data_IF_518468857929
#
_entry.id   IF_518468857929
#
_cell.length_a   1.000
_cell.length_b   1.000
_cell.length_c   1.000
_cell.angle_alpha   90.00
_cell.angle_beta   90.00
_cell.angle_gamma   90.00
#
_symmetry.space_group_name_H-M   'P 1'
#
loop_
_entity.id
_entity.type
_entity.pdbx_description
1 polymer ?
#
# COMPACT_ATOMS: atom_id res chain seq x y z
N UNK A 1 -11.30 -15.63 36.01
CA UNK A 1 -12.46 -15.93 35.23
C UNK A 1 -12.60 -14.99 34.17
N UNK A 2 -12.90 -13.65 34.85
CA UNK A 2 -13.74 -12.47 34.12
C UNK A 2 -12.12 -11.59 33.30
N UNK A 3 -11.25 -12.11 33.29
CA UNK A 3 -9.77 -11.48 32.48
C UNK A 3 -9.34 -12.64 31.49
N UNK A 4 -9.75 -13.90 31.64
CA UNK A 4 -9.33 -14.98 31.07
C UNK A 4 -10.40 -14.86 29.56
N UNK A 5 -11.38 -14.68 30.00
CA UNK A 5 -13.06 -14.14 29.05
C UNK A 5 -12.33 -12.80 28.28
N UNK A 6 -12.01 -12.08 28.92
CA UNK A 6 -11.25 -10.91 28.56
C UNK A 6 -10.24 -10.79 27.08
N UNK A 7 -9.46 -11.65 27.52
CA UNK A 7 -8.54 -12.27 26.60
C UNK A 7 -8.70 -13.18 25.27
N UNK A 8 -9.66 -13.75 25.52
CA UNK A 8 -10.56 -15.23 24.52
C UNK A 8 -10.99 -13.83 23.44
N UNK A 9 -12.07 -12.74 24.07
CA UNK A 9 -12.78 -11.74 23.32
C UNK A 9 -11.96 -10.65 22.59
N UNK A 10 -10.62 -10.50 23.30
CA UNK A 10 -10.38 -8.68 22.63
C UNK A 10 -8.76 -9.46 22.10
N UNK A 11 -8.16 -10.31 22.36
CA UNK A 11 -7.10 -10.50 21.66
C UNK A 11 -7.24 -11.14 20.03
N UNK A 12 -6.89 -10.49 19.17
CA UNK A 12 -6.70 -10.59 17.52
C UNK A 12 -5.91 -11.27 17.23
N UNK A 13 -5.46 -11.27 15.96
CA UNK A 13 -4.35 -11.54 15.24
C UNK A 13 -3.72 -10.40 14.84
N UNK A 14 -4.29 -9.27 14.73
CA UNK A 14 -3.39 -8.44 14.38
C UNK A 14 -3.27 -7.20 15.71
N UNK A 15 -2.26 -6.28 15.49
CA UNK A 15 -2.00 -5.27 16.69
C UNK A 15 -3.22 -4.25 17.03
N UNK A 16 -3.37 -3.91 15.35
CA UNK A 16 -4.71 -2.85 15.42
C UNK A 16 -6.41 -3.30 15.94
N UNK A 17 -6.59 -4.68 15.46
CA UNK A 17 -7.54 -5.37 15.82
C UNK A 17 -7.47 -5.63 17.39
N UNK A 18 -6.79 -6.17 17.94
CA UNK A 18 -6.33 -6.27 19.37
C UNK A 18 -6.75 -4.80 20.54
N UNK A 19 -5.68 -3.68 19.82
CA UNK A 19 -5.68 -2.31 19.90
C UNK A 19 -7.37 -1.78 20.32
N UNK A 20 -7.74 -1.91 18.87
CA UNK A 20 -9.51 -1.52 18.85
C UNK A 20 -10.16 -1.98 19.70
N UNK A 21 -10.25 -3.14 19.85
CA UNK A 21 -11.30 -4.02 20.61
C UNK A 21 -10.89 -3.54 22.75
N UNK A 22 -9.74 -3.68 23.09
CA UNK A 22 -9.26 -3.11 24.38
C UNK A 22 -9.42 -2.07 24.46
N UNK A 23 -9.10 -1.12 23.68
CA UNK A 23 -9.30 0.33 23.73
C UNK A 23 -11.04 0.53 24.13
N UNK A 24 -12.00 0.58 22.93
CA UNK A 24 -12.92 0.50 22.71
C UNK A 24 -13.57 -0.40 24.13
N UNK A 25 -13.33 -1.26 24.40
CA UNK A 25 -13.66 -2.07 25.77
C UNK A 25 -13.30 -1.09 27.00
N UNK A 26 -12.53 -0.77 26.71
CA UNK A 26 -12.23 0.17 28.30
C UNK A 26 -12.75 1.62 27.93
N UNK A 27 -12.81 2.29 27.27
CA UNK A 27 -13.39 3.16 27.41
C UNK A 27 -14.79 3.14 27.25
N UNK A 28 -15.65 1.80 26.56
CA UNK A 28 -17.04 1.66 26.75
C UNK A 28 -17.22 1.50 28.32
N UNK A 29 -16.74 0.45 28.64
CA UNK A 29 -16.75 -0.31 30.38
C UNK A 29 -16.80 1.07 31.22
N UNK A 30 -15.56 1.93 31.15
CA UNK A 30 -15.58 2.51 32.29
C UNK A 30 -16.66 4.10 32.09
N UNK A 31 -17.23 4.44 30.42
CA UNK A 31 -18.00 5.30 30.50
C UNK A 31 -19.29 5.03 30.69
N UNK A 32 -19.75 3.97 30.47
CA UNK A 32 -20.61 2.98 30.98
C UNK A 32 -21.05 3.05 32.64
N UNK A 33 -20.00 2.40 33.08
CA UNK A 33 -19.81 2.49 35.20
C UNK A 33 -19.95 3.98 35.38
N UNK A 34 -19.89 5.00 34.85
CA UNK A 34 -19.96 6.34 35.45
C UNK A 34 -21.44 6.75 35.27
N UNK A 35 -21.81 7.25 33.86
CA UNK A 35 -22.85 7.07 33.64
C UNK A 35 -23.90 6.41 34.27
N UNK A 36 -23.89 5.09 34.31
CA UNK A 36 -24.86 4.22 35.33
C UNK A 36 -24.73 4.58 36.69
N UNK A 37 -23.70 5.01 37.15
CA UNK A 37 -23.89 5.36 38.78
C UNK A 37 -24.40 6.81 38.79
N UNK A 38 -23.80 7.76 37.93
CA UNK A 38 -24.49 9.03 37.58
C UNK A 38 -26.30 8.82 37.65
N UNK A 39 -26.88 8.22 36.97
CA UNK A 39 -27.80 7.75 36.32
C UNK A 39 -28.60 7.40 37.55
N UNK A 40 -28.13 6.12 38.32
CA UNK A 40 -28.85 5.85 39.74
C UNK A 40 -28.80 7.31 40.64
N UNK A 41 -27.77 7.67 40.87
CA UNK A 41 -27.88 8.89 42.04
C UNK A 41 -28.72 10.17 41.34
N UNK A 42 -29.31 10.31 40.06
CA UNK A 42 -30.07 10.93 39.92
C UNK A 42 -31.07 10.72 40.20
N UNK A 43 -31.99 9.16 39.54
CA UNK A 43 -33.00 8.78 40.16
C UNK A 43 -32.83 8.59 41.73
N UNK A 44 -32.04 8.73 42.72
CA UNK A 44 -33.07 8.63 43.88
C UNK A 44 -33.12 10.28 44.09
N UNK A 45 -33.11 11.05 43.33
CA UNK A 45 -33.10 12.46 43.59
C UNK A 45 -35.16 12.67 43.76
N UNK A 46 -35.65 11.61 43.39
CA UNK A 46 -37.50 12.14 43.14
C UNK A 46 -37.97 10.74 44.04
N UNK A 47 -37.18 10.27 44.71
CA UNK A 47 -38.01 9.29 45.71
C UNK A 47 -38.35 7.94 45.57
N UNK A 48 -38.68 7.68 46.36
CA UNK A 48 -38.76 6.05 45.96
C UNK A 48 -39.72 5.66 44.85
N UNK A 49 -41.30 6.13 44.58
CA UNK A 49 -41.68 6.52 43.43
C UNK A 49 -41.28 6.54 42.52
N UNK A 50 -40.46 7.72 42.40
CA UNK A 50 -40.06 8.43 40.94
C UNK A 50 -38.95 7.71 40.40
N UNK A 51 -37.67 6.97 41.47
CA UNK A 51 -36.32 6.52 41.37
C UNK A 51 -36.47 5.34 40.10
N UNK A 52 -37.67 4.17 40.13
CA UNK A 52 -37.71 3.05 39.23
C UNK A 52 -38.35 3.99 37.87
N UNK A 53 -39.09 5.10 37.54
CA UNK A 53 -39.65 5.51 36.29
C UNK A 53 -38.52 6.01 35.96
N UNK A 54 -37.76 7.13 36.42
CA UNK A 54 -36.34 7.94 35.46
C UNK A 54 -35.59 6.95 35.67
N UNK A 55 -35.49 6.04 36.22
CA UNK A 55 -34.33 5.07 36.21
C UNK A 55 -34.72 4.35 34.49
N UNK A 56 -35.83 4.01 34.66
CA UNK A 56 -36.43 2.77 33.42
C UNK A 56 -36.15 4.06 32.10
N UNK A 57 -36.53 5.24 32.44
CA UNK A 57 -36.32 5.94 31.11
C UNK A 57 -34.91 6.55 30.49
N UNK A 58 -34.18 6.52 31.64
CA UNK A 58 -32.73 6.75 31.42
C UNK A 58 -32.33 6.10 30.78
N UNK A 59 -32.37 4.13 30.86
CA UNK A 59 -31.77 3.47 30.87
C UNK A 59 -32.39 3.17 29.21
N UNK A 60 -33.71 3.63 28.63
CA UNK A 60 -34.46 3.55 27.63
C UNK A 60 -34.17 4.73 26.85
N UNK A 61 -33.74 5.55 27.12
CA UNK A 61 -33.01 7.11 26.09
C UNK A 61 -31.66 6.35 25.92
N UNK A 62 -30.91 6.50 27.23
CA UNK A 62 -29.46 5.99 26.85
C UNK A 62 -29.00 4.29 25.65
N UNK A 63 -29.99 3.49 26.28
CA UNK A 63 -29.42 2.26 25.50
C UNK A 63 -30.37 2.07 23.90
N UNK A 64 -31.26 2.76 24.23
CA UNK A 64 -32.16 3.08 22.77
C UNK A 64 -30.88 3.63 21.66
N UNK A 65 -30.43 5.20 22.05
CA UNK A 65 -29.78 6.18 21.55
C UNK A 65 -28.32 5.45 20.89
N UNK A 66 -27.60 4.35 21.76
CA UNK A 66 -26.55 3.73 21.54
C UNK A 66 -27.17 3.08 20.92
N UNK A 67 -28.01 1.93 20.48
CA UNK A 67 -28.56 1.19 19.67
C UNK A 67 -28.54 1.43 18.69
N UNK A 68 -29.31 2.65 18.23
CA UNK A 68 -29.49 3.64 17.05
C UNK A 68 -28.34 3.96 16.37
N UNK A 69 -26.94 4.34 17.26
CA UNK A 69 -25.79 4.46 16.62
C UNK A 69 -24.98 3.05 15.90
N UNK A 70 -25.50 2.02 16.37
CA UNK A 70 -24.99 0.78 15.64
C UNK A 70 -25.35 0.90 14.33
N UNK A 71 -26.44 1.83 13.86
CA UNK A 71 -26.94 1.29 12.60
C UNK A 71 -26.25 2.70 11.15
N UNK A 72 -25.28 3.60 11.76
CA UNK A 72 -24.39 4.31 11.77
C UNK A 72 -23.04 3.14 10.71
N UNK A 73 -22.69 3.20 9.19
CA UNK A 73 -21.85 2.09 8.95
C UNK A 73 -20.58 2.29 9.62
N UNK A 74 -19.75 3.65 9.58
CA UNK A 74 -19.11 4.18 10.06
C UNK A 74 -18.69 3.88 11.57
N UNK A 75 -20.01 4.10 12.70
CA UNK A 75 -19.52 3.19 14.04
C UNK A 75 -19.51 2.05 14.29
N UNK A 76 -20.67 1.16 13.14
CA UNK A 76 -20.25 -0.04 12.71
C UNK A 76 -18.93 -0.97 12.92
N UNK A 77 -18.82 -0.64 11.62
CA UNK A 77 -17.03 -0.94 11.41
C UNK A 77 -15.94 -0.57 12.38
N UNK A 78 -16.27 0.63 13.26
CA UNK A 78 -15.09 0.94 14.25
C UNK A 78 -15.44 0.40 15.78
N UNK A 79 -16.52 0.83 16.22
CA UNK A 79 -16.83 0.86 17.81
C UNK A 79 -17.81 -0.20 18.08
N UNK A 80 -18.64 -0.84 16.66
CA UNK A 80 -19.43 -1.60 17.41
C UNK A 80 -19.45 -2.46 18.92
N UNK A 81 -18.49 -3.28 18.84
CA UNK A 81 -17.84 -4.05 19.88
C UNK A 81 -17.82 -3.23 21.42
N UNK A 82 -17.69 -2.17 21.34
CA UNK A 82 -17.59 -0.72 22.41
C UNK A 82 -19.31 -0.31 22.74
N UNK A 83 -19.93 -0.12 21.35
CA UNK A 83 -20.87 0.28 22.07
C UNK A 83 -21.92 -0.65 22.50
N UNK A 84 -22.11 -1.99 21.84
CA UNK A 84 -22.64 -3.18 22.65
C UNK A 84 -21.86 -3.59 23.90
N UNK A 85 -20.86 -3.33 24.40
CA UNK A 85 -20.01 -3.45 25.96
C UNK A 85 -21.01 -2.56 26.56
N UNK A 86 -21.02 -1.38 25.98
CA UNK A 86 -21.57 0.18 26.73
C UNK A 86 -22.97 -0.07 27.36
N UNK A 87 -24.09 -0.48 25.83
CA UNK A 87 -25.65 -0.84 26.25
C UNK A 87 -25.25 -1.83 27.57
N UNK A 88 -24.63 -3.02 27.57
CA UNK A 88 -24.74 -4.39 28.41
C UNK A 88 -24.39 -3.54 29.97
N UNK A 89 -22.98 -2.81 30.21
CA UNK A 89 -22.60 -2.64 31.33
C UNK A 89 -23.36 -1.36 32.15
N UNK A 90 -23.94 -0.62 30.88
CA UNK A 90 -24.65 1.29 31.65
C UNK A 90 -26.00 -0.03 32.19
N UNK A 91 -26.52 -0.48 31.52
CA UNK A 91 -28.08 -1.69 31.67
C UNK A 91 -27.80 -1.90 33.14
N UNK A 92 -26.51 -2.96 33.32
CA UNK A 92 -26.70 -3.57 34.23
C UNK A 92 -26.08 -2.97 35.19
N UNK A 93 -25.29 -1.88 35.47
CA UNK A 93 -25.17 -0.63 36.46
C UNK A 93 -25.99 -0.25 36.83
N UNK A 94 -26.83 0.35 36.00
CA UNK A 94 -28.16 1.24 36.23
C UNK A 94 -29.18 0.22 37.30
N UNK A 95 -29.71 -0.39 36.72
CA UNK A 95 -30.37 -1.67 36.86
C UNK A 95 -29.97 -2.47 38.35
N UNK A 96 -28.67 -2.57 38.37
CA UNK A 96 -28.33 -3.40 39.31
C UNK A 96 -28.25 -2.48 41.07
N UNK A 97 -28.73 -0.95 40.94
CA UNK A 97 -28.75 -0.54 41.87
C UNK A 97 -29.61 -0.49 43.62
N UNK A 98 -30.18 -1.56 43.35
CA UNK A 98 -30.58 -2.52 44.63
C UNK A 98 -29.74 -2.71 45.55
N UNK A 99 -28.83 -2.92 45.71
CA UNK A 99 -26.99 -3.63 46.38
C UNK A 99 -26.20 -2.97 46.38
N UNK A 100 -26.05 -1.53 46.57
CA UNK A 100 -25.02 -0.83 46.50
C UNK A 100 -23.64 -1.20 46.68
N UNK A 101 -23.44 -1.32 48.17
CA UNK A 101 -22.39 -1.78 48.43
C UNK A 101 -21.33 -2.74 48.16
N UNK A 102 -22.08 -4.01 48.44
CA UNK A 102 -21.62 -5.10 47.75
C UNK A 102 -21.73 -5.43 46.33
N UNK A 103 -22.49 -4.62 45.43
CA UNK A 103 -21.86 -4.45 44.28
C UNK A 103 -20.84 -3.57 43.56
N UNK A 104 -20.73 -2.66 44.24
CA UNK A 104 -19.67 -1.47 44.01
C UNK A 104 -18.42 -2.35 43.98
N UNK A 105 -17.84 -3.15 45.25
CA UNK A 105 -16.56 -4.13 45.35
C UNK A 105 -16.64 -5.23 44.16
N UNK A 106 -17.48 -5.96 43.96
CA UNK A 106 -17.90 -6.81 43.37
C UNK A 106 -17.47 -6.15 41.63
N UNK A 107 -18.09 -5.11 41.11
CA UNK A 107 -18.00 -4.52 39.73
C UNK A 107 -16.10 -3.78 40.25
N UNK A 108 -15.84 -3.37 41.19
CA UNK A 108 -14.30 -3.24 40.94
C UNK A 108 -13.20 -4.39 40.58
N UNK A 109 -13.66 -5.06 41.75
CA UNK A 109 -12.83 -6.54 40.76
C UNK A 109 -12.92 -7.05 39.35
N UNK A 110 -14.27 -7.04 38.83
CA UNK A 110 -14.17 -7.68 37.82
C UNK A 110 -14.04 -6.53 36.83
N UNK A 111 -13.85 -4.97 36.91
CA UNK A 111 -13.26 -3.73 36.15
C UNK A 111 -11.72 -4.31 36.22
N UNK A 112 -11.24 -4.03 37.00
CA UNK A 112 -9.90 -4.59 37.26
C UNK A 112 -8.99 -5.91 36.78
N UNK A 113 -10.07 -6.99 36.94
CA UNK A 113 -9.72 -8.34 36.39
C UNK A 113 -9.56 -8.50 34.35
N UNK A 114 -10.51 -7.18 34.08
CA UNK A 114 -10.78 -6.78 32.79
C UNK A 114 -9.72 -5.89 32.07
N UNK A 115 -9.50 -4.97 33.11
CA UNK A 115 -7.94 -4.39 32.48
C UNK A 115 -7.04 -4.98 32.40
N UNK A 116 -6.64 -5.77 33.40
CA UNK A 116 -5.91 -6.33 33.38
C UNK A 116 -5.36 -7.59 32.23
N UNK A 117 -6.05 -8.55 31.90
CA UNK A 117 -6.63 -8.89 30.56
C UNK A 117 -6.69 -8.01 29.38
N UNK A 118 -7.27 -7.06 29.37
CA UNK A 118 -6.80 -6.24 28.06
C UNK A 118 -5.55 -5.68 27.76
N UNK A 119 -4.65 -5.13 28.70
CA UNK A 119 -3.45 -4.90 29.00
C UNK A 119 -2.24 -5.89 28.69
N UNK A 120 -2.54 -7.11 29.08
CA UNK A 120 -1.89 -8.04 29.03
C UNK A 120 -2.06 -8.37 26.78
N UNK A 121 -3.16 -8.39 26.81
CA UNK A 121 -3.45 -8.59 25.32
C UNK A 121 -2.68 -7.56 24.52
N UNK A 122 -2.68 -6.18 24.79
CA UNK A 122 -1.85 -5.22 24.12
C UNK A 122 -0.38 -5.66 24.31
N UNK A 123 -0.37 -5.43 25.60
CA UNK A 123 1.57 -5.84 25.69
C UNK A 123 1.75 -7.32 25.10
N UNK A 124 1.66 -8.28 25.14
CA UNK A 124 1.59 -9.53 24.19
C UNK A 124 1.61 -9.35 22.64
N UNK A 125 0.11 -8.94 22.22
CA UNK A 125 0.61 -8.77 20.74
C UNK A 125 1.99 -7.37 20.22
N UNK A 126 1.89 -6.14 20.98
CA UNK A 126 2.70 -5.38 20.31
C UNK A 126 4.67 -5.72 20.68
N UNK A 127 4.56 -6.26 21.60
CA UNK A 127 6.31 -6.51 22.16
C UNK A 127 6.56 -8.34 21.52
N UNK A 128 5.93 -9.28 21.60
CA UNK A 128 6.18 -10.71 21.59
C UNK A 128 6.38 -10.97 20.02
N UNK A 129 5.08 -11.05 19.74
CA UNK A 129 5.07 -11.33 18.21
C UNK A 129 4.05 -10.22 17.32
N UNK A 130 4.34 -9.09 16.86
CA UNK A 130 3.88 -8.37 16.38
C UNK A 130 3.38 -8.54 14.76
N UNK A 131 2.41 -8.77 14.69
CA UNK A 131 1.56 -8.72 13.51
C UNK A 131 0.52 -7.54 12.87
N UNK A 132 1.38 -6.65 12.01
CA UNK A 132 0.94 -5.31 11.71
C UNK A 132 -0.01 -5.35 10.50
N UNK A 133 -1.64 -5.05 10.40
CA UNK A 133 -2.48 -4.94 9.22
C UNK A 133 -2.03 -3.43 8.65
N UNK A 134 -1.29 -2.48 9.33
CA UNK A 134 -0.68 -1.75 8.15
C UNK A 134 0.49 -2.32 7.08
N UNK A 135 1.09 -3.32 7.74
CA UNK A 135 1.97 -3.52 7.14
C UNK A 135 1.60 -4.42 5.95
N UNK A 136 0.31 -5.25 6.05
CA UNK A 136 0.05 -6.27 5.69
C UNK A 136 -1.14 -5.12 4.57
N UNK A 137 -1.57 -4.51 4.69
CA UNK A 137 -2.49 -3.41 3.69
C UNK A 137 -1.29 -2.91 2.43
N UNK A 138 -0.15 -2.55 3.24
CA UNK A 138 0.69 -1.59 1.75
C UNK A 138 1.35 -3.08 1.29
N UNK A 139 2.05 -4.14 1.86
CA UNK A 139 1.96 -5.38 1.02
C UNK A 139 0.85 -5.85 -0.29
N UNK A 140 -0.31 -5.77 0.26
CA UNK A 140 -1.67 -5.93 -0.65
C UNK A 140 -1.88 -5.18 -1.91
N UNK A 141 -1.68 -3.65 -1.67
CA UNK A 141 -1.48 -2.49 -2.23
C UNK A 141 -0.42 -2.80 -3.81
N UNK A 142 1.10 -3.16 -2.79
CA UNK A 142 1.85 -3.34 -3.78
C UNK A 142 1.64 -4.52 -4.84
N UNK A 143 1.26 -5.70 -4.16
CA UNK A 143 0.79 -6.86 -4.99
C UNK A 143 -0.35 -6.41 -6.12
N UNK A 144 -1.38 -5.99 -5.67
CA UNK A 144 -2.06 -5.18 -6.94
C UNK A 144 -1.52 -4.57 -7.97
N UNK A 145 -0.87 -3.58 -7.92
CA UNK A 145 -0.07 -3.10 -8.46
C UNK A 145 0.72 -3.72 -9.87
N UNK A 146 1.84 -4.69 -8.79
CA UNK A 146 2.03 -5.93 -9.63
C UNK A 146 1.97 -6.35 -10.33
N UNK A 147 0.79 -7.46 -9.76
CA UNK A 147 -0.56 -8.23 -10.96
C UNK A 147 -1.36 -7.47 -12.06
N UNK A 148 -1.40 -5.78 -12.07
CA UNK A 148 -1.70 -4.91 -12.73
C UNK A 148 -0.55 -4.67 -13.89
N UNK A 149 0.46 -4.87 -13.29
CA UNK A 149 1.82 -4.61 -14.23
C UNK A 149 2.10 -5.93 -15.32
N UNK A 150 1.98 -7.09 -14.59
CA UNK A 150 2.44 -8.21 -15.09
C UNK A 150 1.34 -8.31 -16.09
N UNK A 151 -0.09 -8.22 -16.04
CA UNK A 151 -0.61 -8.50 -16.95
C UNK A 151 -0.52 -7.56 -18.10
N UNK A 152 -0.27 -6.22 -17.58
CA UNK A 152 -0.15 -5.25 -19.36
C UNK A 152 1.10 -6.14 -20.34
N UNK A 153 2.26 -5.97 -18.83
CA UNK A 153 3.53 -6.58 -19.63
C UNK A 153 2.72 -7.77 -21.00
N UNK A 154 2.65 -8.62 -20.72
CA UNK A 154 1.81 -9.84 -21.24
C UNK A 154 0.88 -9.74 -22.11
N UNK A 155 0.00 -8.92 -22.53
CA UNK A 155 -0.88 -8.58 -23.00
C UNK A 155 -0.67 -8.12 -24.54
N UNK A 156 0.14 -7.57 -24.54
CA UNK A 156 0.57 -6.97 -25.82
C UNK A 156 1.22 -8.48 -26.95
N UNK A 157 1.88 -8.46 -26.22
CA UNK A 157 2.20 -9.92 -26.84
C UNK A 157 1.39 -10.99 -27.35
N UNK A 158 0.58 -11.22 -26.38
CA UNK A 158 -0.60 -12.19 -26.59
C UNK A 158 -1.84 -12.20 -27.53
N UNK A 159 -1.88 -10.71 -27.82
CA UNK A 159 -3.48 -10.17 -28.52
C UNK A 159 -2.61 -9.90 -29.60
N UNK A 160 -1.58 -9.76 -29.97
CA UNK A 160 -1.05 -9.64 -31.50
C UNK A 160 0.07 -11.23 -31.70
N UNK A 161 0.01 -12.58 -31.39
CA UNK A 161 0.42 -13.54 -31.49
C UNK A 161 -0.03 -14.12 -32.68
N UNK A 162 -1.29 -13.85 -32.85
CA UNK A 162 -1.95 -14.27 -34.28
C UNK A 162 -1.12 -13.36 -35.84
N UNK A 163 -0.54 -11.61 -35.22
CA UNK A 163 0.04 -11.04 -36.77
C UNK A 163 1.23 -11.23 -36.91
N UNK A 164 1.93 -12.32 -35.53
CA UNK A 164 3.59 -12.43 -35.62
C UNK A 164 3.88 -14.44 -35.94
N UNK A 165 2.93 -14.30 -37.25
CA UNK A 165 3.41 -16.12 -37.01
C UNK A 165 4.65 -17.24 -37.39
N UNK A 166 5.53 -16.24 -37.02
CA UNK A 166 7.11 -16.90 -37.11
C UNK A 166 7.34 -17.64 -35.86
N UNK A 167 6.92 -17.59 -34.81
CA UNK A 167 7.66 -17.61 -33.47
C UNK A 167 6.39 -18.62 -32.59
N UNK A 168 5.99 -19.32 -32.83
CA UNK A 168 5.36 -20.57 -31.99
C UNK A 168 6.07 -20.85 -30.85
N UNK A 169 6.05 -20.27 -29.95
CA UNK A 169 6.02 -20.27 -28.43
C UNK A 169 5.57 -20.92 -27.17
N UNK A 170 5.83 -22.48 -27.59
CA UNK A 170 4.79 -23.04 -26.65
C UNK A 170 4.76 -23.34 -24.66
N UNK A 171 3.55 -22.03 -24.31
CA UNK A 171 3.52 -21.35 -23.60
C UNK A 171 2.79 -22.50 -21.87
N UNK A 172 3.06 -23.10 -21.60
CA UNK A 172 3.06 -24.28 -20.57
C UNK A 172 2.99 -23.18 -18.95
N UNK A 173 3.22 -21.95 -18.84
CA UNK A 173 2.26 -20.89 -17.58
C UNK A 173 1.84 -19.85 -17.88
N UNK A 174 1.10 -19.60 -18.76
CA UNK A 174 0.25 -18.51 -19.57
C UNK A 174 -1.06 -18.13 -18.99
N UNK A 175 -1.58 -18.99 -18.06
CA UNK A 175 -2.79 -18.95 -17.56
C UNK A 175 -2.69 -18.03 -15.86
N UNK A 176 -2.15 -18.10 -15.55
CA UNK A 176 -1.33 -17.97 -14.17
C UNK A 176 -1.45 -15.80 -14.44
N UNK A 177 -0.76 -15.61 -15.10
CA UNK A 177 -0.89 -14.03 -14.94
C UNK A 177 -1.73 -13.30 -15.84
N UNK A 178 -2.55 -14.23 -16.64
CA UNK A 178 -3.79 -13.63 -17.74
C UNK A 178 -5.01 -13.57 -16.42
N UNK A 179 -4.96 -14.38 -15.24
CA UNK A 179 -6.20 -14.58 -14.11
C UNK A 179 -4.99 -14.33 -12.92
N UNK A 180 -4.11 -13.60 -13.09
CA UNK A 180 -3.78 -12.92 -11.17
C UNK A 180 -4.20 -11.39 -11.31
N UNK A 181 -5.09 -10.58 -12.16
CA UNK A 181 -5.64 -9.57 -11.02
C UNK A 181 -7.14 -10.04 -10.85
N UNK A 182 -8.04 -10.87 -11.01
CA UNK A 182 -8.69 -11.34 -10.89
C UNK A 182 -9.37 -11.23 -9.10
N UNK A 183 -7.87 -11.10 -7.97
CA UNK A 183 -7.94 -11.06 -7.19
C UNK A 183 -8.32 -9.99 -6.55
N UNK A 184 -7.63 -8.85 -7.13
CA UNK A 184 -8.20 -7.28 -6.74
C UNK A 184 -9.69 -7.08 -7.52
N UNK A 185 -10.53 -7.78 -7.79
CA UNK A 185 -11.64 -7.44 -8.16
C UNK A 185 -12.72 -7.21 -6.44
N UNK A 186 -12.17 -8.51 -6.33
CA UNK A 186 -13.14 -8.95 -4.98
C UNK A 186 -12.43 -8.00 -2.96
N UNK A 187 -11.32 -7.51 -3.70
CA UNK A 187 -10.54 -6.96 -2.29
C UNK A 187 -11.10 -5.72 -1.45
N UNK A 188 -11.93 -5.52 -1.63
CA UNK A 188 -12.56 -3.90 -0.76
C UNK A 188 -12.95 -4.26 0.22
N UNK A 189 -13.57 -5.48 0.55
CA UNK A 189 -13.43 -4.94 2.16
C UNK A 189 -12.09 -5.54 3.25
N UNK A 190 -11.13 -6.67 2.65
CA UNK A 190 -9.95 -6.77 3.02
C UNK A 190 -9.23 -5.28 3.46
N UNK A 191 -8.98 -4.62 2.39
CA UNK A 191 -8.47 -3.54 2.47
C UNK A 191 -8.94 -2.42 3.22
N UNK A 192 -10.43 -2.50 3.57
CA UNK A 192 -11.03 -1.45 4.47
C UNK A 192 -11.12 -2.01 5.59
N UNK A 193 -11.25 -3.14 5.95
CA UNK A 193 -10.71 -4.07 7.57
C UNK A 193 -9.07 -3.65 7.63
N UNK A 194 -8.29 -3.73 7.08
CA UNK A 194 -6.88 -3.53 7.02
C UNK A 194 -6.89 -1.84 7.41
N UNK A 195 -7.22 -1.02 6.48
CA UNK A 195 -6.45 0.10 6.90
C UNK A 195 -7.54 0.76 8.19
N UNK A 196 -8.59 0.21 8.64
CA UNK A 196 -9.38 0.54 9.74
C UNK A 196 -8.80 0.13 11.36
N UNK A 197 -8.06 -1.29 10.99
CA UNK A 197 -7.02 -1.63 11.94
C UNK A 197 -6.08 -0.55 12.07
N UNK A 198 -5.27 -0.21 10.78
CA UNK A 198 -3.92 -0.24 10.92
C UNK A 198 -3.94 1.39 11.36
N UNK A 199 -5.06 1.76 11.34
CA UNK A 199 -5.00 3.55 12.39
C UNK A 199 -4.85 3.27 13.97
N UNK A 200 -5.35 2.18 14.64
CA UNK A 200 -5.18 1.74 15.59
C UNK A 200 -3.55 1.24 16.32
N UNK A 201 -2.87 1.17 15.08
CA UNK A 201 -1.62 1.22 15.42
C UNK A 201 -0.55 2.32 15.88
N UNK A 202 0.41 1.95 16.62
CA UNK A 202 1.03 2.80 16.98
C UNK A 202 2.43 2.81 15.83
N UNK A 203 3.28 3.37 15.57
CA UNK A 203 3.85 3.82 14.48
C UNK A 203 4.95 2.51 14.56
N UNK A 204 4.95 2.18 13.70
CA UNK A 204 6.24 0.94 13.43
C UNK A 204 6.86 1.13 12.28
N UNK A 205 7.75 -0.14 11.77
CA UNK A 205 8.54 -0.02 10.72
C UNK A 205 9.13 1.11 9.95
N UNK A 206 7.93 1.36 9.01
CA UNK A 206 8.34 3.03 8.18
C UNK A 206 7.15 3.78 8.12
N UNK A 207 6.11 3.45 9.13
CA UNK A 207 4.93 3.74 9.05
C UNK A 207 4.95 4.79 10.42
N UNK A 208 4.98 6.18 10.22
CA UNK A 208 4.92 7.13 11.14
C UNK A 208 3.32 6.95 12.02
N UNK A 209 3.23 7.29 13.61
CA UNK A 209 1.83 7.63 13.84
C UNK A 209 1.28 8.35 12.83
N UNK A 210 -0.27 7.84 12.72
CA UNK A 210 -1.27 8.52 12.41
C UNK A 210 -0.73 8.57 10.76
N UNK A 211 -0.25 6.98 9.99
CA UNK A 211 0.10 7.22 8.57
C UNK A 211 -1.70 7.36 8.08
N UNK A 212 -1.05 7.74 6.51
CA UNK A 212 -2.33 8.09 5.71
C UNK A 212 -3.11 7.30 5.19
N UNK A 213 -3.22 6.10 5.82
CA UNK A 213 -4.44 5.04 5.21
C UNK A 213 -5.29 4.75 4.18
N UNK A 214 -6.33 6.16 4.11
CA UNK A 214 -6.90 6.23 3.40
C UNK A 214 -6.41 6.56 1.80
N UNK A 215 -5.30 6.97 1.78
CA UNK A 215 -4.45 6.88 0.36
C UNK A 215 -4.28 5.70 0.20
N UNK A 216 -4.01 4.92 0.68
CA UNK A 216 -4.06 3.23 0.33
C UNK A 216 -5.50 2.73 0.00
N UNK A 217 -6.15 2.97 0.54
CA UNK A 217 -7.80 2.89 -0.05
C UNK A 217 -7.98 3.84 -1.42
N UNK A 218 -7.73 4.40 -1.88
CA UNK A 218 -7.81 5.65 -2.73
C UNK A 218 -7.44 4.39 -3.82
N UNK A 219 -5.73 4.05 -3.74
CA UNK A 219 -4.66 3.43 -4.73
C UNK A 219 -5.64 2.47 -4.89
N UNK A 220 -5.99 1.73 -3.75
CA UNK A 220 -6.82 -0.06 -4.27
C UNK A 220 -8.03 0.05 -4.87
N UNK A 221 -8.89 1.26 -4.89
CA UNK A 221 -10.34 1.96 -5.57
C UNK A 221 -9.66 1.83 -6.79
N UNK A 222 -8.36 2.70 -7.00
CA UNK A 222 -8.26 2.40 -9.00
C UNK A 222 -7.52 1.56 -9.26
N UNK A 223 -6.59 0.82 -8.27
CA UNK A 223 -6.15 -0.26 -9.05
C UNK A 223 -7.45 -1.63 -9.34
N UNK A 224 -8.59 -2.11 -8.54
CA UNK A 224 -9.61 -2.57 -8.88
C UNK A 224 -10.69 -1.49 -10.29
N UNK A 225 -10.50 -0.46 -10.46
CA UNK A 225 -10.96 0.25 -11.57
C UNK A 225 -10.34 -0.48 -12.85
N UNK A 226 -8.65 -0.28 -12.80
CA UNK A 226 -8.08 -0.62 -13.60
C UNK A 226 -7.93 -2.57 -14.15
N UNK A 227 -8.22 -2.88 -12.79
CA UNK A 227 -8.25 -4.07 -13.16
C UNK A 227 -10.15 -4.96 -13.59
N UNK A 228 -10.55 -3.66 -13.85
CA UNK A 228 -11.93 -4.02 -14.67
C UNK A 228 -11.57 -3.45 -15.89
N UNK A 229 -10.98 -2.88 -16.07
CA UNK A 229 -10.48 -2.22 -17.62
C UNK A 229 -9.62 -3.46 -18.16
N UNK A 230 -8.76 -4.14 -17.32
CA UNK A 230 -8.21 -5.21 -17.62
C UNK A 230 -8.83 -6.60 -17.97
N UNK A 231 -10.18 -6.96 -17.41
CA UNK A 231 -10.92 -7.74 -17.47
C UNK A 231 -11.53 -7.74 -18.88
N UNK A 232 -12.07 -6.76 -19.38
CA UNK A 232 -12.23 -6.32 -20.37
C UNK A 232 -11.75 -6.70 -21.53
N UNK A 233 -10.41 -6.53 -21.68
CA UNK A 233 -9.06 -6.88 -22.06
C UNK A 233 -9.31 -8.25 -22.52
N UNK A 234 -8.90 -8.76 -21.01
CA UNK A 234 -8.82 -10.37 -21.57
C UNK A 234 -9.69 -10.90 -22.39
N UNK A 235 -11.18 -11.01 -21.91
CA UNK A 235 -12.30 -11.05 -23.02
C UNK A 235 -12.08 -10.54 -24.19
N UNK A 236 -11.25 -10.33 -24.71
CA UNK A 236 -11.20 -10.29 -25.76
C UNK A 236 -9.77 -10.78 -26.56
N UNK A 237 -8.73 -11.22 -25.51
CA UNK A 237 -7.72 -12.57 -26.16
C UNK A 237 -8.52 -13.99 -27.04
N UNK A 238 -9.31 -14.84 -26.39
CA UNK A 238 -10.17 -15.19 -27.20
C UNK A 238 -11.67 -15.23 -27.63
N UNK A 239 -11.56 -13.73 -28.43
CA UNK A 239 -13.28 -13.77 -28.80
C UNK A 239 -13.29 -14.90 -30.34
N UNK A 240 -13.96 -15.69 -30.39
CA UNK A 240 -14.24 -15.84 -32.01
C UNK A 240 -14.58 -14.71 -33.27
N UNK A 241 -14.91 -13.21 -32.82
CA UNK A 241 -15.09 -12.39 -33.44
C UNK A 241 -13.46 -11.53 -33.42
N UNK A 242 -12.80 -12.09 -34.18
CA UNK A 242 -11.11 -11.50 -34.51
C UNK A 242 -11.63 -10.50 -35.53
N UNK A 243 -11.12 -9.61 -35.10
CA UNK A 243 -11.06 -8.14 -36.23
C UNK A 243 -9.73 -8.56 -37.55
N UNK A 244 -9.87 -7.82 -38.40
CA UNK A 244 -8.90 -8.01 -39.61
C UNK A 244 -7.49 -7.98 -39.46
N UNK A 245 -6.82 -8.60 -39.79
CA UNK A 245 -5.75 -8.89 -39.47
C UNK A 245 -5.06 -7.76 -39.57
N UNK A 246 -5.38 -7.07 -41.23
CA UNK A 246 -4.91 -5.43 -41.60
C UNK A 246 -5.13 -4.19 -40.62
N UNK A 247 -6.14 -4.12 -39.92
CA UNK A 247 -6.03 -3.68 -39.11
C UNK A 247 -5.95 -3.85 -37.48
N UNK A 248 -5.53 -5.10 -37.37
CA UNK A 248 -4.82 -5.31 -35.97
C UNK A 248 -3.39 -5.72 -35.94
N UNK A 249 -2.95 -5.58 -37.54
CA UNK A 249 -1.52 -4.91 -38.23
C UNK A 249 -1.04 -3.24 -37.45
N UNK A 250 -1.78 -2.79 -38.08
CA UNK A 250 -2.12 -1.08 -38.03
C UNK A 250 -2.05 -0.42 -36.62
N UNK A 251 -2.84 -1.10 -35.90
CA UNK A 251 -2.71 -0.79 -34.39
C UNK A 251 -1.57 -1.29 -33.10
N UNK A 252 -1.37 -2.49 -33.44
CA UNK A 252 -0.70 -2.99 -33.20
C UNK A 252 0.87 -2.33 -32.11
N UNK A 253 1.31 -1.56 -33.33
CA UNK A 253 2.83 -1.26 -32.49
C UNK A 253 2.20 0.43 -31.39
N UNK A 254 1.60 0.86 -31.55
CA UNK A 254 0.95 2.12 -30.33
C UNK A 254 0.50 1.10 -29.68
N UNK A 255 -0.22 0.11 -29.63
CA UNK A 255 -1.48 -0.47 -28.58
C UNK A 255 -0.03 -1.34 -27.59
N UNK A 256 0.95 -1.44 -28.49
CA UNK A 256 2.12 -2.68 -27.33
C UNK A 256 3.18 -1.72 -26.80
N UNK A 257 3.14 -0.37 -27.82
CA UNK A 257 3.91 0.43 -26.34
C UNK A 257 3.02 1.17 -25.57
N UNK A 258 1.90 1.08 -25.81
CA UNK A 258 1.06 1.59 -24.21
C UNK A 258 0.67 0.43 -23.44
N UNK A 259 0.96 -0.64 -23.54
CA UNK A 259 0.79 -2.02 -22.60
C UNK A 259 2.39 -2.01 -22.01
N UNK A 260 3.17 -2.02 -22.56
CA UNK A 260 4.62 -1.94 -22.38
C UNK A 260 5.37 -0.90 -21.24
N UNK A 261 4.94 0.27 -21.58
CA UNK A 261 5.12 1.46 -20.72
C UNK A 261 3.80 2.24 -19.54
N UNK A 262 2.27 1.21 -19.77
CA UNK A 262 1.92 1.26 -18.38
C UNK A 262 2.54 0.68 -17.62
N UNK A 263 3.05 -0.92 -17.98
CA UNK A 263 3.40 -1.64 -16.62
C UNK A 263 4.59 -1.48 -16.17
N UNK A 264 5.26 -0.70 -16.96
CA UNK A 264 6.55 0.15 -16.54
C UNK A 264 6.66 1.21 -15.58
N UNK A 265 5.67 1.95 -16.17
CA UNK A 265 5.13 2.97 -15.08
C UNK A 265 4.31 2.27 -13.66
N UNK A 266 3.94 0.90 -13.43
CA UNK A 266 2.88 0.72 -12.50
C UNK A 266 4.25 -0.07 -11.44
N UNK A 267 5.24 -0.49 -12.64
CA UNK A 267 6.82 -1.51 -11.70
C UNK A 267 7.20 -0.39 -11.01
N UNK A 268 7.24 1.04 -11.32
CA UNK A 268 7.84 2.38 -11.07
C UNK A 268 7.22 2.69 -10.16
N UNK A 269 6.15 2.80 -9.35
CA UNK A 269 5.45 3.02 -8.41
C UNK A 269 5.32 2.34 -7.80
N UNK A 270 4.98 0.60 -7.97
CA UNK A 270 5.07 -0.41 -7.05
C UNK A 270 7.02 -0.38 -6.30
N UNK A 271 7.93 0.08 -7.31
CA UNK A 271 9.23 0.26 -6.37
C UNK A 271 9.13 1.28 -5.75
N UNK A 272 8.29 2.49 -5.94
CA UNK A 272 8.57 4.09 -4.75
C UNK A 272 7.96 3.59 -3.78
N UNK A 273 6.74 2.35 -3.94
CA UNK A 273 6.14 2.71 -2.68
C UNK A 273 6.84 1.17 -1.59
N UNK A 274 7.74 0.68 -2.11
CA UNK A 274 8.06 -0.96 -1.53
C UNK A 274 9.55 0.12 -0.84
N UNK A 275 9.77 0.99 -1.51
CA UNK A 275 11.40 1.77 -0.91
C UNK A 275 11.56 3.01 -0.31
N UNK A 276 9.86 3.39 -0.37
CA UNK A 276 9.10 4.64 0.57
C UNK A 276 10.16 6.08 -0.10
N UNK A 277 10.20 5.85 -1.61
CA UNK A 277 10.98 6.94 -2.23
C UNK A 277 10.16 8.16 -3.35
N UNK A 278 10.08 8.52 -3.52
CA UNK A 278 9.46 9.35 -4.50
C UNK A 278 9.53 8.89 -5.59
N UNK A 279 8.29 8.99 -6.07
CA UNK A 279 7.73 8.04 -8.01
C UNK A 279 7.50 9.19 -9.03
N UNK A 280 8.71 10.10 -9.22
CA UNK A 280 9.11 11.00 -9.95
C UNK A 280 9.50 10.36 -11.70
N UNK A 281 10.16 8.55 -11.45
CA UNK A 281 10.77 8.08 -12.46
C UNK A 281 9.35 7.66 -13.02
N UNK A 282 8.47 7.05 -12.50
CA UNK A 282 7.12 7.04 -12.91
C UNK A 282 6.44 7.75 -14.10
N UNK A 283 6.67 9.20 -13.88
CA UNK A 283 6.06 10.01 -14.96
C UNK A 283 6.72 9.81 -16.29
N UNK A 284 7.78 9.69 -16.24
CA UNK A 284 8.43 9.08 -17.89
C UNK A 284 7.65 8.38 -18.43
N UNK A 285 7.64 7.32 -18.03
CA UNK A 285 6.84 6.33 -18.66
C UNK A 285 5.37 6.41 -18.62
N UNK A 286 4.53 7.25 -17.97
CA UNK A 286 3.55 7.19 -18.04
C UNK A 286 3.72 8.77 -19.32
N UNK A 287 4.08 9.67 -19.34
CA UNK A 287 4.56 10.19 -20.51
C UNK A 287 4.63 9.61 -21.94
N UNK A 288 4.96 8.97 -22.08
CA UNK A 288 5.45 7.77 -23.12
C UNK A 288 4.42 6.91 -23.47
N UNK A 289 4.08 6.58 -22.07
CA UNK A 289 2.31 6.26 -22.84
C UNK A 289 1.11 6.97 -23.32
N UNK A 290 1.10 8.07 -22.37
CA UNK A 290 0.11 9.25 -23.17
C UNK A 290 0.43 9.48 -24.97
N UNK A 291 2.07 9.55 -25.38
CA UNK A 291 2.33 9.74 -26.65
C UNK A 291 2.20 8.65 -27.51
N UNK A 292 1.88 7.47 -26.97
CA UNK A 292 1.74 6.39 -27.83
C UNK A 292 -0.14 6.25 -27.58
N UNK A 293 -0.35 6.82 -26.97
CA UNK A 293 -2.44 6.96 -26.77
C UNK A 293 -2.41 7.78 -27.58
N UNK A 294 -1.63 9.13 -27.89
CA UNK A 294 -2.28 10.06 -28.77
C UNK A 294 -1.85 9.72 -30.61
N UNK A 295 -0.54 8.57 -30.69
CA UNK A 295 -0.36 8.44 -32.01
C UNK A 295 -1.93 7.25 -32.16
N UNK A 296 -1.89 6.42 -30.92
CA UNK A 296 -3.02 5.61 -31.34
C UNK A 296 -4.60 6.18 -31.74
N UNK A 297 -5.06 7.17 -31.18
CA UNK A 297 -5.88 8.15 -32.26
C UNK A 297 -5.65 8.47 -33.16
N UNK A 298 -4.31 8.95 -33.80
CA UNK A 298 -4.33 9.75 -34.88
C UNK A 298 -4.27 8.70 -36.26
N UNK A 299 -3.89 7.45 -35.91
CA UNK A 299 -4.08 6.37 -36.40
C UNK A 299 -5.43 6.01 -36.66
N UNK A 300 -6.24 5.50 -35.72
CA UNK A 300 -7.83 5.06 -35.43
C UNK A 300 -8.23 6.23 -36.34
N UNK A 301 -8.45 7.78 -36.65
CA UNK A 301 -8.77 8.58 -37.40
C UNK A 301 -8.26 8.86 -38.48
N UNK A 302 -7.04 8.31 -38.74
CA UNK A 302 -6.68 8.72 -40.49
C UNK A 302 -7.24 6.88 -41.19
N UNK A 303 -7.59 6.05 -40.29
CA UNK A 303 -8.22 4.60 -41.40
C UNK A 303 -9.14 5.12 -42.01
N UNK A 304 -9.10 4.63 -43.34
CA UNK A 304 -10.50 4.54 -44.32
C UNK A 304 -11.19 3.36 -43.89
N UNK A 305 -12.63 3.52 -43.68
CA UNK A 305 -13.31 2.72 -43.01
C UNK A 305 -14.11 2.30 -44.22
N UNK A 306 -14.29 0.86 -44.85
CA UNK A 306 -15.64 0.87 -45.85
C UNK A 306 -16.59 0.27 -44.66
N UNK A 307 -17.49 1.19 -44.94
CA UNK A 307 -19.17 0.33 -44.26
C UNK A 307 -19.12 -0.80 -43.98
N UNK A 308 -18.70 -1.86 -45.04
CA UNK A 308 -19.07 -3.57 -44.83
C UNK A 308 -18.34 -3.98 -43.69
N UNK A 309 -17.00 -3.16 -43.56
CA UNK A 309 -15.84 -3.53 -42.03
C UNK A 309 -16.05 -3.18 -41.00
N UNK A 310 -17.11 -1.82 -40.90
CA UNK A 310 -17.63 -1.64 -39.82
C UNK A 310 -17.67 -2.11 -38.64
N UNK A 311 -18.78 -3.27 -38.20
CA UNK A 311 -18.37 -4.36 -37.59
C UNK A 311 -17.49 -4.88 -37.02
N UNK A 312 -16.39 -5.28 -38.06
CA UNK A 312 -15.94 -6.27 -37.55
C UNK A 312 -14.53 -5.61 -37.06
N UNK A 313 -14.23 -4.71 -37.25
CA UNK A 313 -13.16 -3.62 -36.74
C UNK A 313 -13.76 -3.55 -35.05
N UNK A 314 -15.01 -3.41 -34.47
CA UNK A 314 -15.44 -3.32 -33.30
C UNK A 314 -14.53 -4.03 -32.06
N UNK A 315 -14.03 -5.30 -32.37
CA UNK A 315 -13.68 -5.76 -31.36
C UNK A 315 -12.21 -4.99 -30.75
N UNK A 316 -11.19 -5.02 -32.17
CA UNK A 316 -10.32 -4.11 -31.76
C UNK A 316 -10.27 -2.47 -31.90
N UNK A 317 -10.79 -1.89 -31.97
CA UNK A 317 -11.37 -0.39 -31.63
C UNK A 317 -11.73 -0.35 -30.61
N UNK A 318 -12.54 -1.89 -29.64
CA UNK A 318 -12.60 -1.70 -28.33
C UNK A 318 -11.41 -1.76 -27.66
N UNK A 319 -10.42 -2.85 -27.79
CA UNK A 319 -9.20 -3.26 -27.12
C UNK A 319 -8.13 -2.15 -27.07
N UNK A 320 -8.39 -0.95 -27.92
CA UNK A 320 -7.66 0.36 -28.30
C UNK A 320 -8.28 1.29 -27.65
N UNK A 321 -9.36 1.28 -27.59
CA UNK A 321 -10.52 2.36 -26.39
C UNK A 321 -10.37 2.19 -25.15
N UNK A 322 -9.97 1.02 -25.03
CA UNK A 322 -10.02 0.17 -23.31
C UNK A 322 -8.21 0.19 -22.60
N UNK A 323 -7.80 0.16 -23.99
CA UNK A 323 -6.40 0.66 -23.57
C UNK A 323 -6.02 1.85 -23.14
N UNK A 324 -7.23 3.10 -23.80
CA UNK A 324 -6.65 4.47 -23.42
C UNK A 324 -7.01 4.70 -21.89
N UNK A 325 -8.16 4.08 -21.20
CA UNK A 325 -8.90 3.43 -20.05
C UNK A 325 -8.11 3.37 -19.55
N UNK A 326 -6.99 2.25 -19.25
CA UNK A 326 -6.20 1.87 -18.69
C UNK A 326 -4.74 3.06 -18.35
N UNK A 327 -4.49 3.59 -19.41
CA UNK A 327 -3.67 4.86 -19.21
C UNK A 327 -3.82 5.71 -18.46
N UNK A 328 -5.49 6.20 -18.77
CA UNK A 328 -5.75 7.32 -17.42
C UNK A 328 -6.08 6.83 -16.02
N UNK A 329 -6.29 5.17 -16.41
CA UNK A 329 -6.43 4.60 -14.67
C UNK A 329 -5.00 4.57 -14.19
N UNK A 330 -3.55 4.24 -15.06
CA UNK A 330 -2.28 4.40 -14.60
C UNK A 330 -2.15 5.85 -13.66
N UNK A 331 -2.57 7.00 -14.79
CA UNK A 331 -2.49 8.09 -14.62
C UNK A 331 -2.90 8.79 -13.28
N UNK A 332 -4.69 8.33 -12.90
CA UNK A 332 -4.69 8.80 -11.77
C UNK A 332 -3.84 7.66 -10.28
N UNK A 333 -3.77 6.53 -10.83
CA UNK A 333 -2.94 5.90 -10.12
C UNK A 333 -1.32 7.09 -9.55
N UNK A 334 -0.79 7.03 -10.37
CA UNK A 334 0.37 7.65 -10.03
C UNK A 334 0.28 8.99 -9.56
N UNK A 335 -1.22 10.05 -9.73
CA UNK A 335 -1.08 11.10 -8.86
C UNK A 335 -1.59 10.49 -7.11
N UNK A 336 -2.14 9.81 -7.20
CA UNK A 336 -2.77 8.66 -5.69
C UNK A 336 -1.50 8.56 -4.81
N UNK A 337 -0.78 7.77 -5.85
CA UNK A 337 0.74 7.51 -5.17
C UNK A 337 1.61 9.15 -4.58
N UNK A 338 1.97 9.97 -6.01
CA UNK A 338 2.13 11.36 -5.34
C UNK A 338 1.80 11.73 -4.20
N UNK A 339 0.97 11.89 -4.04
CA UNK A 339 0.01 12.54 -2.73
C UNK A 339 -0.10 11.37 -1.73
N UNK A 340 0.25 10.31 -1.71
CA UNK A 340 0.98 9.61 -1.01
C UNK A 340 2.17 10.05 -0.10
N UNK A 341 3.13 9.89 -1.17
CA UNK A 341 4.48 9.97 -0.77
C UNK A 341 4.61 11.44 -0.40
N UNK A 342 3.83 12.23 -0.82
CA UNK A 342 4.01 13.34 0.26
C UNK A 342 3.49 13.46 1.13
N UNK A 343 2.15 13.29 1.68
CA UNK A 343 1.92 12.90 2.91
C UNK A 343 2.48 12.11 3.94
N UNK A 344 3.11 11.09 3.50
CA UNK A 344 4.04 10.23 4.32
C UNK A 344 5.57 10.43 4.33
N UNK A 345 5.67 11.82 3.69
CA UNK A 345 7.00 12.13 3.41
C UNK A 345 8.14 11.25 3.32
N UNK A 346 7.90 10.65 2.15
CA UNK A 346 8.85 9.72 1.35
C UNK A 346 10.23 10.80 0.73
N UNK A 347 11.23 9.82 0.88
CA UNK A 347 12.81 10.57 0.49
C UNK A 347 12.72 10.67 -0.50
N UNK A 348 13.41 11.61 -1.33
CA UNK A 348 13.73 12.07 -2.17
C UNK A 348 14.94 10.30 -2.81
N UNK A 349 14.81 10.13 -4.16
CA UNK A 349 15.99 9.36 -4.15
C UNK A 349 16.85 9.61 -4.31
N UNK A 350 18.14 9.14 -3.65
CA UNK A 350 19.54 9.71 -3.47
C UNK A 350 19.79 10.11 -4.97
N UNK A 351 20.20 11.19 -5.21
CA UNK A 351 20.65 12.35 -6.24
C UNK A 351 21.67 11.11 -6.68
N UNK A 352 21.79 10.51 -7.64
CA UNK A 352 23.17 10.04 -7.96
C UNK A 352 23.86 11.37 -8.50
N UNK A 353 24.99 10.54 -7.90
CA UNK A 353 26.24 11.69 -8.23
C UNK A 353 26.83 11.08 -9.51
N UNK A 354 25.84 11.94 -10.16
CA UNK A 354 27.03 11.81 -11.26
C UNK A 354 28.14 12.88 -10.76
N UNK A 355 29.61 12.44 -10.90
CA UNK A 355 30.60 13.02 -10.89
C UNK A 355 30.20 14.34 -11.83
N UNK A 356 30.22 15.30 -11.35
CA UNK A 356 29.95 17.01 -11.85
C UNK A 356 31.49 16.94 -12.41
N UNK A 357 31.84 16.54 -13.58
CA UNK A 357 33.07 17.24 -13.86
C UNK A 357 32.49 19.01 -13.95
N UNK A 358 33.63 19.65 -12.70
CA UNK A 358 33.66 20.99 -12.82
C UNK A 358 33.98 21.37 -13.84
N UNK A 359 33.45 22.71 -14.48
CA UNK A 359 34.32 22.78 -15.92
C UNK A 359 35.68 23.80 -14.86
N UNK A 360 36.93 23.07 -14.73
CA UNK A 360 38.33 23.64 -14.90
C UNK A 360 38.82 24.79 -15.40
N UNK A 361 38.55 25.83 -15.21
CA UNK A 361 40.04 26.90 -15.18
C UNK A 361 40.50 27.06 -16.56
N UNK A 362 40.58 28.45 -17.34
CA UNK A 362 41.32 29.70 -17.51
C UNK A 362 42.43 28.64 -18.44
N UNK A 363 42.56 28.75 -20.12
CA UNK A 363 43.61 29.32 -20.48
C UNK A 363 44.69 30.02 -19.43
N UNK A 364 45.31 29.07 -19.56
CA UNK A 364 47.14 29.09 -19.12
C UNK A 364 48.21 28.84 -20.54
N UNK A 365 48.22 29.30 -21.67
CA UNK A 365 49.10 29.02 -22.95
C UNK A 365 50.62 29.64 -22.01
N UNK A 366 50.71 27.98 -21.74
CA UNK A 366 52.83 28.42 -21.58
C UNK A 366 53.13 27.67 -22.90
N UNK A 367 53.46 28.96 -23.64
CA UNK A 367 54.55 28.28 -25.01
C UNK A 367 55.99 27.86 -24.56
N UNK A 368 56.19 26.76 -25.08
CA UNK A 368 57.54 26.23 -24.63
C UNK A 368 57.72 25.94 -26.28
N UNK A 369 58.93 26.63 -26.86
CA UNK A 369 59.58 26.38 -28.30
C UNK A 369 60.45 25.34 -28.34
N UNK A 370 60.21 24.61 -29.14
CA UNK A 370 61.51 23.46 -29.29
C UNK A 370 62.34 23.69 -30.48
N UNK A 371 63.33 23.75 -30.43
CA UNK A 371 64.56 23.84 -31.71
C UNK A 371 64.83 22.18 -32.06
N UNK A 372 64.81 21.71 -33.45
CA UNK A 372 65.17 20.85 -33.44
C UNK A 372 66.44 20.95 -33.73
N UNK A 373 67.45 19.80 -33.07
CA UNK A 373 68.68 19.23 -33.44
C UNK A 373 68.88 18.07 -34.04
N UNK A 374 69.18 17.83 -35.32
CA UNK A 374 69.33 16.98 -35.94
C UNK A 374 71.03 16.16 -36.06
N UNK A 375 71.09 15.16 -36.19
CA UNK A 375 72.18 14.03 -35.86
C UNK A 375 72.04 12.63 -35.90
N UNK A 376 72.07 12.30 -37.40
CA UNK A 376 72.65 10.93 -37.65
C UNK A 376 72.88 9.86 -37.33
N UNK A 377 72.33 8.76 -37.87
CA UNK A 377 72.92 7.03 -38.05
C UNK A 377 72.12 6.42 -37.15
N UNK A 378 71.38 5.75 -37.84
CA UNK A 378 71.73 4.19 -37.94
C UNK A 378 70.24 3.39 -36.67
N UNK A 379 69.63 2.37 -37.43
CA UNK A 379 68.94 0.85 -37.33
C UNK A 379 68.49 0.75 -35.90
N UNK A 380 67.53 -0.12 -36.22
CA UNK A 380 66.21 -1.01 -36.33
C UNK A 380 66.04 -0.63 -34.47
N UNK A 381 64.97 -0.67 -34.01
CA UNK A 381 64.76 -0.77 -32.58
C UNK A 381 63.35 -0.23 -31.78
N UNK A 382 62.39 -1.22 -32.06
CA UNK A 382 61.42 -1.34 -31.32
C UNK A 382 61.23 -0.21 -29.91
N UNK A 383 60.45 0.24 -29.58
CA UNK A 383 60.29 1.22 -28.44
C UNK A 383 58.75 0.47 -27.58
N UNK A 384 59.19 0.18 -26.61
CA UNK A 384 58.62 -0.44 -25.15
C UNK A 384 58.07 0.64 -24.43
N UNK A 385 56.69 0.95 -24.39
CA UNK A 385 56.45 1.84 -23.52
C UNK A 385 56.34 0.90 -22.12
N UNK A 386 57.08 1.27 -20.39
CA UNK A 386 56.82 0.25 -19.27
C UNK A 386 56.37 1.57 -18.69
N UNK A 387 55.09 1.55 -17.93
CA UNK A 387 54.77 2.12 -16.95
C UNK A 387 55.02 1.63 -15.53
N UNK A 388 55.48 2.29 -14.87
CA UNK A 388 55.97 2.50 -13.43
C UNK A 388 54.56 3.23 -12.37
N UNK A 389 54.05 2.01 -11.80
CA UNK A 389 53.58 2.44 -10.65
C UNK A 389 54.12 3.19 -9.51
N UNK A 390 53.95 4.17 -8.84
CA UNK A 390 54.44 4.48 -7.78
C UNK A 390 53.59 4.48 -6.75
N UNK A 391 54.23 4.13 -5.29
CA UNK A 391 53.57 3.75 -4.35
C UNK A 391 53.39 4.42 -2.94
N UNK A 392 52.90 4.64 -2.32
CA UNK A 392 52.86 5.12 -0.38
C UNK A 392 52.62 6.81 -0.09
N UNK A 393 52.27 6.91 1.22
CA UNK A 393 52.11 6.07 2.29
C UNK A 393 50.71 6.15 2.94
N UNK A 394 50.36 5.63 4.34
CA UNK A 394 49.00 5.48 4.63
C UNK A 394 49.80 5.97 5.86
N UNK A 395 49.13 6.61 6.98
CA UNK A 395 49.44 7.01 8.42
C UNK A 395 47.88 7.23 9.17
N UNK A 396 47.82 5.79 9.96
CA UNK A 396 47.50 6.37 11.62
C UNK A 396 46.20 6.66 11.78
N UNK A 397 45.02 6.78 13.10
CA UNK A 397 44.81 5.46 13.72
C UNK A 397 43.79 5.30 14.41
N UNK A 398 43.15 4.18 14.49
CA UNK A 398 41.86 3.75 15.37
C UNK A 398 41.93 2.40 16.24
N UNK A 399 41.72 3.22 17.26
CA UNK A 399 40.78 1.87 18.53
C UNK A 399 41.65 0.17 18.60
N UNK A 400 41.84 -0.37 20.09
CA UNK A 400 40.91 -1.05 20.86
C UNK A 400 42.07 -1.94 21.28
N UNK A 401 42.64 -1.83 22.61
CA UNK A 401 42.33 -2.49 23.59
C UNK A 401 41.54 -4.33 22.57
N UNK A 402 42.28 -5.30 23.08
CA UNK A 402 41.28 -6.35 23.99
C UNK A 402 42.88 -6.98 24.89
N UNK A 403 42.69 -7.60 25.88
CA UNK A 403 43.56 -8.18 26.36
C UNK A 403 43.04 -9.96 27.14
N UNK A 404 43.87 -11.07 26.54
CA UNK A 404 43.42 -12.20 26.37
C UNK A 404 44.28 -12.51 28.45
N UNK A 405 43.69 -13.29 28.79
CA UNK A 405 44.09 -14.52 29.60
C UNK A 405 42.93 -14.34 31.27
N UNK A 406 42.27 -15.84 31.30
CA UNK A 406 42.47 -16.42 32.02
C UNK A 406 41.78 -17.80 32.33
N UNK A 407 42.59 -18.84 32.95
CA UNK A 407 42.38 -20.15 32.84
C UNK A 407 41.30 -20.64 33.70
N UNK A 408 40.47 -21.45 33.54
CA UNK A 408 40.03 -22.73 33.89
C UNK A 408 40.12 -23.21 35.41
N UNK A 409 38.70 -23.03 36.05
CA UNK A 409 38.79 -23.91 37.31
C UNK A 409 37.02 -24.17 37.53
N UNK A 410 36.57 -25.26 38.05
CA UNK A 410 35.15 -25.68 38.17
C UNK A 410 33.99 -25.71 37.22
#
# INVERSE_FOLDING_TARGET
MWAVLTVAVVFEFTVGATLSKGLNRGFATFSAGALGVGAQHLACLFGEEGEPVVLGFLVFLLAGTATFTRFFPQIKARYDYGVLIFILTFSMVSISGYRVEKLLELAQERLSTIVIGGATCIIVSIFICPVWAGEDLHKLIILHLEKLALFLEGFGSEYFQSVNEDEAVISTGEETFLLGYKSILTSKNMEESLANFARWEPGHGHFRFCHPWKQYLKIGALARRCAYQIEALNGHLNSDLQAPPSFKKRIQEPCMKITSESSKALGMLVSAIKLTTDPSLASLYLHNSEVAVDNLKILLKTTPLEDTELLSIVPAATVASVLIQVVRCVEEIYEAVNELAHLAKFKSPPKLKVPLEKPQAQLLLHRGVAKPVVDVAGDNGDVVVTVLDDKTPEDENDSREHNPDQSVKL
#
